data_IF_652165938978
#
_entry.id   IF_652165938978
#
_cell.length_a   1.000
_cell.length_b   1.000
_cell.length_c   1.000
_cell.angle_alpha   90.00
_cell.angle_beta   90.00
_cell.angle_gamma   90.00
#
_symmetry.space_group_name_H-M   'P 1'
#
loop_
_entity.id
_entity.type
_entity.pdbx_description
1 polymer ?
#
# COMPACT_ATOMS: atom_id res chain seq x y z
N UNK A 1 -12.27 -25.44 9.60
CA UNK A 1 -12.58 -24.21 11.03
C UNK A 1 -12.35 -24.37 12.29
N UNK A 2 -12.96 -25.04 13.23
CA UNK A 2 -12.06 -24.66 14.36
C UNK A 2 -10.53 -24.93 14.55
N UNK A 3 -9.75 -26.00 13.83
CA UNK A 3 -8.58 -26.24 13.58
C UNK A 3 -7.70 -24.70 13.20
N UNK A 4 -8.47 -24.06 12.36
CA UNK A 4 -7.92 -23.27 11.26
C UNK A 4 -8.17 -21.27 12.03
N UNK A 5 -9.07 -21.60 12.86
CA UNK A 5 -9.31 -20.47 13.65
C UNK A 5 -8.93 -20.29 15.29
N UNK A 6 -8.53 -21.72 15.55
CA UNK A 6 -7.38 -21.83 16.86
C UNK A 6 -6.12 -21.31 16.20
N UNK A 7 -5.76 -21.71 14.81
CA UNK A 7 -4.81 -21.39 14.90
C UNK A 7 -3.99 -20.01 13.94
N UNK A 8 -4.76 -19.44 13.50
CA UNK A 8 -5.03 -18.07 13.19
C UNK A 8 -5.41 -17.13 14.29
N UNK A 9 -5.98 -17.38 15.63
CA UNK A 9 -6.45 -16.78 16.85
C UNK A 9 -4.45 -16.75 17.28
N UNK A 10 -4.16 -17.95 17.52
CA UNK A 10 -2.70 -18.47 18.47
C UNK A 10 -1.63 -17.60 17.41
N UNK A 11 -1.81 -17.60 15.93
CA UNK A 11 -0.51 -16.69 15.29
C UNK A 11 -0.66 -15.19 15.33
N UNK A 12 -2.07 -14.43 15.64
CA UNK A 12 -2.32 -13.66 16.37
C UNK A 12 -2.03 -12.80 17.69
N UNK A 13 -2.26 -13.86 18.55
CA UNK A 13 -1.74 -13.31 19.91
C UNK A 13 -0.36 -13.87 20.14
N UNK A 14 -0.09 -14.67 19.09
CA UNK A 14 1.79 -15.06 19.22
C UNK A 14 2.62 -14.00 18.27
N UNK A 15 1.61 -13.19 17.24
CA UNK A 15 2.50 -11.61 16.87
C UNK A 15 2.19 -10.63 17.61
N UNK A 16 1.12 -10.40 18.92
CA UNK A 16 0.83 -9.67 19.76
C UNK A 16 2.08 -10.34 20.92
N UNK A 17 2.66 -11.34 21.49
CA UNK A 17 3.59 -11.48 22.45
C UNK A 17 5.03 -10.99 21.88
N UNK A 18 5.06 -11.08 20.67
CA UNK A 18 6.42 -10.72 19.99
C UNK A 18 6.86 -9.10 19.90
N UNK A 19 5.82 -8.01 19.74
CA UNK A 19 6.13 -7.34 19.31
C UNK A 19 5.74 -6.45 20.99
N UNK A 20 6.31 -6.42 21.92
CA UNK A 20 5.88 -6.46 23.50
C UNK A 20 7.48 -4.98 23.49
N UNK A 21 7.63 -4.91 22.56
CA UNK A 21 8.64 -3.26 22.22
C UNK A 21 8.61 -2.36 21.78
N UNK A 22 7.21 -2.71 20.63
CA UNK A 22 6.90 -1.42 20.15
C UNK A 22 6.09 -0.55 20.91
N UNK A 23 6.03 1.11 20.94
CA UNK A 23 5.75 1.69 21.65
C UNK A 23 4.20 1.93 20.98
N UNK A 24 2.99 1.36 22.25
CA UNK A 24 1.85 1.45 21.81
C UNK A 24 1.13 2.86 22.33
N UNK A 25 0.14 3.48 21.32
CA UNK A 25 -0.63 4.67 22.00
C UNK A 25 -1.37 4.14 23.19
N UNK A 26 -1.76 5.43 24.17
CA UNK A 26 -2.40 5.57 25.36
C UNK A 26 -3.85 5.92 25.23
N UNK A 27 -4.82 5.08 25.46
CA UNK A 27 -5.46 5.04 26.32
C UNK A 27 -5.18 4.26 27.21
N UNK A 28 -6.03 4.78 28.45
CA UNK A 28 -5.84 4.02 30.00
C UNK A 28 -6.84 2.77 30.32
N UNK A 29 -7.02 1.96 29.18
CA UNK A 29 -7.91 0.92 28.74
C UNK A 29 -6.88 -0.55 28.67
N UNK A 30 -7.05 -0.94 29.19
CA UNK A 30 -6.41 -2.33 28.71
C UNK A 30 -7.13 -2.90 27.23
N UNK A 31 -6.42 -3.54 26.54
CA UNK A 31 -7.52 -4.14 25.65
C UNK A 31 -8.23 -5.33 25.76
N UNK A 32 -9.49 -5.10 26.38
CA UNK A 32 -10.29 -6.46 26.57
C UNK A 32 -10.75 -6.61 25.77
N UNK A 33 -10.34 -8.00 24.37
CA UNK A 33 -10.78 -8.35 23.60
C UNK A 33 -12.64 -8.88 23.70
N UNK A 34 -12.99 -9.61 24.92
CA UNK A 34 -14.16 -10.53 24.98
C UNK A 34 -15.12 -8.98 25.19
N UNK A 35 -14.58 -8.05 26.67
CA UNK A 35 -15.97 -6.89 26.43
C UNK A 35 -15.43 -6.04 25.06
N UNK A 36 -14.94 -5.75 23.91
CA UNK A 36 -15.13 -5.02 23.04
C UNK A 36 -15.58 -5.56 21.93
N UNK A 37 -15.70 -7.06 21.47
CA UNK A 37 -16.53 -8.14 20.51
C UNK A 37 -17.95 -7.94 21.18
N UNK A 38 -18.28 -8.28 22.48
CA UNK A 38 -19.72 -8.11 22.85
C UNK A 38 -19.91 -6.98 22.85
N UNK A 39 -19.06 -5.80 22.86
CA UNK A 39 -19.86 -4.15 22.36
C UNK A 39 -20.05 -3.89 21.01
N UNK A 40 -19.19 -4.35 20.51
CA UNK A 40 -19.46 -4.10 18.77
C UNK A 40 -20.50 -4.88 18.11
N UNK A 41 -20.30 -6.35 18.38
CA UNK A 41 -21.54 -7.21 18.66
C UNK A 41 -23.38 -6.62 18.65
N UNK A 42 -23.12 -6.32 20.07
CA UNK A 42 -24.17 -5.86 20.82
C UNK A 42 -25.17 -4.68 19.28
N UNK A 43 -24.00 -3.61 18.85
CA UNK A 43 -24.00 -2.18 18.28
C UNK A 43 -24.76 -2.96 16.87
N UNK A 44 -23.85 -3.90 16.80
CA UNK A 44 -24.33 -4.61 14.99
C UNK A 44 -25.64 -5.12 14.58
N UNK A 45 -26.00 -6.03 16.10
CA UNK A 45 -27.34 -6.34 16.42
C UNK A 45 -28.63 -5.58 16.31
N UNK A 46 -28.47 -4.22 16.93
CA UNK A 46 -29.39 -3.05 16.64
C UNK A 46 -29.32 -2.76 15.30
N UNK A 47 -28.30 -2.23 14.90
CA UNK A 47 -28.33 -1.92 13.58
C UNK A 47 -28.93 -2.74 12.56
N UNK A 48 -28.75 -4.04 12.68
CA UNK A 48 -29.30 -5.27 11.79
C UNK A 48 -30.90 -4.91 11.88
N UNK A 49 -31.51 -4.57 13.13
CA UNK A 49 -33.16 -4.34 13.78
C UNK A 49 -33.52 -3.33 13.07
N UNK A 50 -32.61 -2.66 12.95
CA UNK A 50 -32.89 -0.71 12.20
C UNK A 50 -32.49 -0.86 10.51
N UNK A 51 -32.99 -2.15 10.29
CA UNK A 51 -32.26 -2.24 8.26
C UNK A 51 -31.05 -1.10 8.12
N UNK A 52 -30.49 -0.84 9.10
CA UNK A 52 -29.03 0.17 9.02
C UNK A 52 -28.01 0.05 9.49
N UNK A 53 -26.86 -0.30 8.55
CA UNK A 53 -25.88 -0.60 9.14
C UNK A 53 -24.68 0.93 9.22
N UNK A 54 -24.66 1.37 10.64
CA UNK A 54 -23.78 2.71 10.68
C UNK A 54 -22.32 2.12 10.44
N UNK A 55 -22.11 2.58 9.25
CA UNK A 55 -20.69 2.44 9.07
C UNK A 55 -19.48 3.81 9.23
N UNK A 56 -20.07 4.94 9.97
CA UNK A 56 -19.24 5.67 10.19
C UNK A 56 -18.75 5.16 12.05
N UNK A 57 -20.16 4.61 12.54
CA UNK A 57 -19.85 4.14 13.96
C UNK A 57 -18.44 2.89 14.00
N UNK A 58 -18.69 1.96 12.67
CA UNK A 58 -18.04 0.80 12.83
C UNK A 58 -16.27 1.48 12.12
N UNK A 59 -16.43 2.27 11.30
CA UNK A 59 -14.96 3.42 11.22
C UNK A 59 -14.40 4.06 12.25
N UNK A 60 -15.37 4.57 12.86
CA UNK A 60 -14.59 5.25 14.23
C UNK A 60 -14.10 4.31 15.50
N UNK A 61 -14.93 3.36 15.75
CA UNK A 61 -14.83 2.20 16.63
C UNK A 61 -13.69 1.26 16.28
N UNK A 62 -13.43 0.86 14.77
CA UNK A 62 -12.35 0.41 14.56
C UNK A 62 -10.75 1.24 14.63
N UNK A 63 -11.07 2.67 14.43
CA UNK A 63 -10.04 3.29 14.36
C UNK A 63 -9.26 3.94 15.33
N UNK A 64 -9.96 3.37 16.70
CA UNK A 64 -9.61 3.32 18.05
C UNK A 64 -8.37 2.11 18.29
N UNK A 65 -8.17 1.17 17.38
CA UNK A 65 -7.54 -0.01 17.45
C UNK A 65 -6.35 -0.17 16.13
N UNK A 66 -5.37 -0.75 16.66
CA UNK A 66 -4.44 -1.28 15.48
C UNK A 66 -4.75 -2.32 15.07
N UNK A 67 -4.08 -2.85 13.86
CA UNK A 67 -4.68 -3.87 12.76
C UNK A 67 -4.55 -5.27 13.52
N UNK A 68 -3.88 -5.25 14.12
CA UNK A 68 -3.99 -6.67 14.90
C UNK A 68 -5.04 -6.82 15.71
N UNK A 69 -5.20 -5.94 16.81
CA UNK A 69 -6.53 -5.46 17.33
C UNK A 69 -8.08 -5.76 17.10
N UNK A 70 -7.77 -5.29 15.55
CA UNK A 70 -8.95 -5.20 14.77
C UNK A 70 -9.16 -6.77 14.12
N UNK A 71 -7.93 -7.70 13.82
CA UNK A 71 -8.44 -8.97 13.36
C UNK A 71 -8.54 -9.34 14.35
N UNK A 72 -8.43 -9.24 15.74
CA UNK A 72 -8.48 -10.13 16.87
C UNK A 72 -10.04 -9.94 17.08
N UNK A 73 -10.43 -8.82 16.55
CA UNK A 73 -11.91 -8.17 17.04
C UNK A 73 -13.25 -9.08 15.77
N UNK A 74 -13.04 -8.67 14.63
CA UNK A 74 -13.52 -9.32 13.64
C UNK A 74 -13.75 -11.02 13.70
N UNK A 75 -12.56 -11.93 14.14
CA UNK A 75 -12.21 -13.03 14.33
C UNK A 75 -13.53 -13.47 15.24
N UNK A 76 -12.92 -12.61 16.50
CA UNK A 76 -14.05 -12.83 17.68
C UNK A 76 -15.34 -12.70 17.17
N UNK A 77 -16.13 -11.72 16.34
CA UNK A 77 -17.45 -11.82 16.45
C UNK A 77 -18.04 -12.79 15.03
N UNK A 78 -16.74 -13.18 14.45
CA UNK A 78 -17.15 -14.03 13.36
C UNK A 78 -17.42 -15.76 14.19
N UNK A 79 -16.06 -16.46 15.56
CA UNK A 79 -16.71 -17.40 16.27
C UNK A 79 -17.42 -17.11 16.90
N UNK A 80 -16.93 -16.10 18.14
CA UNK A 80 -18.40 -16.38 18.79
C UNK A 80 -19.76 -16.07 18.69
N UNK A 81 -20.38 -15.35 17.53
CA UNK A 81 -21.16 -14.64 17.37
C UNK A 81 -22.00 -15.30 15.80
N UNK A 82 -21.16 -15.60 15.74
CA UNK A 82 -21.75 -16.37 14.06
C UNK A 82 -22.00 -14.76 12.88
N UNK A 83 -21.41 -13.93 13.52
CA UNK A 83 -21.55 -12.58 13.10
C UNK A 83 -20.35 -12.32 11.93
N UNK A 84 -20.49 -12.53 10.15
CA UNK A 84 -19.75 -12.32 9.18
C UNK A 84 -19.71 -10.63 9.29
N UNK A 85 -18.77 -10.06 10.00
CA UNK A 85 -18.81 -8.03 9.41
C UNK A 85 -18.27 -8.08 8.20
N UNK A 86 -17.74 -8.49 7.59
CA UNK A 86 -17.27 -8.10 5.97
C UNK A 86 -18.42 -8.64 5.06
N UNK A 87 -19.37 -9.65 5.25
CA UNK A 87 -20.25 -9.62 4.40
C UNK A 87 -21.71 -9.06 4.47
N UNK A 88 -21.65 -8.31 6.00
CA UNK A 88 -22.83 -7.15 6.70
C UNK A 88 -22.67 -6.22 5.70
N UNK A 89 -20.77 -5.72 5.57
CA UNK A 89 -20.34 -4.26 5.23
C UNK A 89 -20.44 -4.67 3.82
N UNK A 90 -20.29 -5.43 2.79
CA UNK A 90 -20.08 -5.88 1.63
C UNK A 90 -21.62 -5.55 1.33
N UNK A 91 -23.01 -6.08 1.98
CA UNK A 91 -23.82 -6.22 1.28
C UNK A 91 -24.69 -4.59 1.43
N UNK A 92 -24.05 -3.56 1.91
CA UNK A 92 -24.78 -2.14 2.20
C UNK A 92 -24.40 -1.58 0.65
N UNK A 93 -24.82 -0.41 0.57
CA UNK A 93 -24.73 0.69 -0.93
C UNK A 93 -23.45 0.84 -1.01
N UNK A 94 -22.64 0.84 -1.96
CA UNK A 94 -21.50 0.77 -2.95
C UNK A 94 -21.17 2.61 -2.14
N UNK A 95 -20.44 2.61 -1.44
CA UNK A 95 -19.71 3.94 -1.10
C UNK A 95 -18.10 3.93 -1.01
N UNK A 96 -17.43 5.12 -0.64
CA UNK A 96 -16.37 4.70 -0.50
C UNK A 96 -16.15 4.05 1.34
N UNK A 97 -16.78 5.02 1.90
CA UNK A 97 -16.89 4.14 3.26
C UNK A 97 -16.83 2.70 3.57
N UNK A 98 -18.00 2.13 2.87
CA UNK A 98 -18.04 0.84 2.54
C UNK A 98 -16.27 -0.14 2.40
N UNK A 99 -15.42 0.52 1.32
CA UNK A 99 -14.59 0.19 0.88
C UNK A 99 -12.90 0.22 2.31
N UNK A 100 -13.27 1.85 2.56
CA UNK A 100 -12.50 1.99 4.22
C UNK A 100 -13.23 1.23 5.31
N UNK A 101 -13.93 0.77 5.39
CA UNK A 101 -14.56 -0.06 6.33
C UNK A 101 -14.21 -1.83 6.15
N UNK A 102 -14.01 -2.49 4.85
CA UNK A 102 -13.50 -3.91 4.36
C UNK A 102 -12.38 -3.41 4.51
N UNK A 103 -11.56 -2.23 4.00
CA UNK A 103 -9.91 -2.52 4.31
C UNK A 103 -9.91 -2.64 5.81
N UNK A 104 -10.08 -1.84 6.58
CA UNK A 104 -10.22 -1.68 8.03
C UNK A 104 -10.66 -3.03 8.88
N UNK A 105 -11.12 -3.90 8.00
CA UNK A 105 -11.67 -4.84 8.55
C UNK A 105 -10.55 -6.43 8.17
N UNK A 106 -10.16 -6.22 7.29
CA UNK A 106 -9.28 -7.85 6.78
C UNK A 106 -7.85 -7.09 7.25
N UNK A 107 -6.63 -8.12 6.48
CA UNK A 107 -5.47 -7.78 6.96
C UNK A 107 -4.72 -7.01 5.36
N UNK A 108 -4.00 -6.15 5.44
CA UNK A 108 -3.03 -5.83 4.53
C UNK A 108 -3.00 -6.15 3.15
N UNK A 109 -2.48 -7.59 3.53
CA UNK A 109 -1.94 -8.50 2.53
C UNK A 109 -3.41 -8.86 1.61
N UNK A 110 -4.42 -9.15 2.68
CA UNK A 110 -5.79 -9.75 1.52
C UNK A 110 -5.99 -8.21 1.05
N UNK A 111 -6.06 -6.85 1.17
CA UNK A 111 -5.97 -5.94 0.97
C UNK A 111 -5.50 -5.48 -1.08
N UNK A 112 -4.13 -5.80 -0.64
CA UNK A 112 -2.89 -5.59 -1.89
C UNK A 112 -3.51 -6.76 -2.73
N UNK A 113 -4.10 -8.02 -2.33
CA UNK A 113 -3.93 -9.03 -3.08
C UNK A 113 -5.46 -8.84 -4.11
N UNK A 114 -6.58 -8.36 -3.28
CA UNK A 114 -7.78 -8.21 -4.07
C UNK A 114 -7.71 -6.63 -4.94
N UNK A 115 -6.87 -5.42 -4.38
CA UNK A 115 -6.79 -4.42 -5.30
C UNK A 115 -5.78 -5.05 -6.60
N UNK A 116 -4.22 -5.82 -6.49
CA UNK A 116 -3.79 -6.65 -7.69
C UNK A 116 -4.79 -7.55 -9.00
N UNK A 117 -5.56 -8.35 -8.10
CA UNK A 117 -6.74 -8.91 -8.69
C UNK A 117 -7.50 -8.02 -9.61
N UNK A 118 -8.39 -6.74 -8.97
CA UNK A 118 -9.06 -5.78 -9.66
C UNK A 118 -8.11 -5.44 -10.51
N UNK A 119 -7.19 -4.75 -10.70
CA UNK A 119 -6.16 -4.43 -11.42
C UNK A 119 -6.43 -4.98 -12.45
N UNK A 120 -6.06 -6.51 -12.73
CA UNK A 120 -5.78 -7.38 -14.14
C UNK A 120 -7.18 -7.81 -14.11
N UNK A 121 -8.40 -7.76 -14.06
CA UNK A 121 -9.91 -7.93 -13.81
C UNK A 121 -9.97 -6.41 -14.43
N UNK A 122 -9.88 -5.42 -14.39
CA UNK A 122 -10.08 -3.76 -15.41
C UNK A 122 -9.27 -4.07 -16.71
N UNK A 123 -7.88 -4.38 -16.43
CA UNK A 123 -7.68 -4.76 -18.47
C UNK A 123 -8.04 -5.48 -18.85
N UNK A 124 -8.53 -6.60 -18.14
CA UNK A 124 -9.23 -7.86 -18.88
C UNK A 124 -10.48 -7.11 -19.47
N UNK A 125 -11.46 -6.60 -18.96
CA UNK A 125 -12.43 -6.13 -19.36
C UNK A 125 -12.15 -4.98 -19.97
N UNK A 126 -11.61 -3.72 -20.11
CA UNK A 126 -11.30 -2.44 -20.38
C UNK A 126 -11.32 -2.88 -22.10
N UNK A 127 -12.25 -1.89 -22.66
CA UNK A 127 -12.61 -1.79 -24.22
C UNK A 127 -11.16 -0.92 -24.53
N UNK A 128 -10.52 -0.30 -23.45
CA UNK A 128 -9.15 0.54 -24.38
C UNK A 128 -8.14 -0.22 -23.25
N UNK A 129 -7.19 0.21 -23.81
CA UNK A 129 -5.73 -0.35 -23.38
C UNK A 129 -5.32 0.78 -22.20
N UNK A 130 -5.97 0.23 -20.77
CA UNK A 130 -5.54 0.58 -19.33
C UNK A 130 -4.60 0.54 -19.04
N UNK A 131 -3.50 1.24 -19.08
CA UNK A 131 -2.43 0.73 -18.33
C UNK A 131 -1.91 0.20 -16.52
N UNK A 132 -2.21 -0.60 -15.89
CA UNK A 132 -2.22 -0.60 -14.75
C UNK A 132 -0.54 -1.28 -14.52
N UNK A 133 0.17 -1.05 -15.12
CA UNK A 133 1.62 -1.89 -14.99
C UNK A 133 2.19 -1.54 -13.50
N UNK A 134 2.70 0.01 -13.49
CA UNK A 134 3.10 0.93 -12.54
C UNK A 134 1.98 0.24 -10.87
N UNK A 135 0.78 0.36 -10.92
CA UNK A 135 0.30 -0.08 -9.76
C UNK A 135 0.17 -1.76 -9.14
N UNK A 136 0.55 -2.46 -10.02
CA UNK A 136 1.23 -3.82 -10.14
C UNK A 136 2.53 -3.91 -9.08
N UNK A 137 3.36 -3.01 -9.95
CA UNK A 137 4.67 -3.10 -9.70
C UNK A 137 5.00 -2.39 -8.33
N UNK A 138 3.96 -1.21 -7.99
CA UNK A 138 3.94 -0.90 -6.60
C UNK A 138 3.22 -1.88 -5.61
N UNK A 139 2.38 -2.33 -5.78
CA UNK A 139 1.51 -3.38 -4.65
C UNK A 139 3.15 -4.73 -4.52
N UNK A 140 3.63 -4.93 -5.40
CA UNK A 140 4.77 -6.23 -5.28
C UNK A 140 6.29 -5.30 -4.71
N UNK A 141 6.17 -4.27 -4.96
CA UNK A 141 7.47 -3.81 -4.20
C UNK A 141 7.40 -3.56 -2.46
N UNK A 142 6.39 -3.48 -2.51
CA UNK A 142 5.69 -3.42 -0.60
C UNK A 142 6.47 -4.61 -0.11
N UNK A 143 6.53 -5.40 -0.74
CA UNK A 143 6.45 -7.11 -0.25
C UNK A 143 7.84 -7.82 0.35
N UNK A 144 8.27 -8.19 1.47
CA UNK A 144 8.85 -8.92 1.56
C UNK A 144 8.70 -10.79 1.17
N UNK A 145 9.86 -11.35 0.70
CA UNK A 145 9.53 -12.93 0.78
C UNK A 145 8.77 -13.83 1.19
N UNK A 146 8.49 -13.44 2.30
CA UNK A 146 7.14 -14.21 3.46
C UNK A 146 6.18 -13.52 2.84
N UNK A 147 6.06 -12.51 2.68
CA UNK A 147 4.51 -11.54 2.40
C UNK A 147 3.90 -12.09 0.94
N UNK A 148 4.91 -12.17 0.23
CA UNK A 148 4.97 -12.67 -0.89
C UNK A 148 4.34 -13.95 -1.27
N UNK A 149 4.68 -15.31 -0.40
CA UNK A 149 4.20 -16.10 0.10
C UNK A 149 2.67 -16.74 0.29
N UNK A 150 2.65 -15.53 1.72
CA UNK A 150 1.35 -15.29 2.00
C UNK A 150 0.14 -14.33 0.95
N UNK A 151 0.64 -13.69 0.02
CA UNK A 151 0.11 -12.89 -1.13
C UNK A 151 -0.50 -13.98 -1.88
N UNK A 152 0.55 -15.05 -2.47
CA UNK A 152 0.30 -15.85 -3.11
C UNK A 152 -0.89 -17.16 -2.79
N UNK A 153 -0.76 -17.27 -1.57
CA UNK A 153 -1.43 -18.42 -1.03
C UNK A 153 -3.06 -17.74 -0.41
N UNK A 154 -3.30 -16.55 -0.21
CA UNK A 154 -4.32 -15.99 -0.23
C UNK A 154 -4.98 -15.82 -1.72
N UNK A 155 -4.30 -15.40 -2.72
CA UNK A 155 -4.60 -14.88 -4.07
C UNK A 155 -5.15 -16.49 -4.25
N UNK A 156 -5.29 -17.15 -4.35
CA UNK A 156 -5.44 -18.60 -4.64
C UNK A 156 -6.72 -19.02 -3.76
N UNK A 157 -6.36 -18.81 -2.65
CA UNK A 157 -7.92 -18.96 -1.66
C UNK A 157 -8.86 -17.78 -1.80
N UNK A 158 -8.64 -16.44 -2.33
CA UNK A 158 -9.77 -15.95 -2.76
C UNK A 158 -10.63 -16.07 -3.92
N UNK A 159 -9.41 -15.99 -5.23
CA UNK A 159 -9.60 -16.00 -6.24
C UNK A 159 -10.25 -17.88 -7.14
N UNK A 160 -9.44 -18.61 -6.80
CA UNK A 160 -9.28 -20.21 -6.87
C UNK A 160 -8.67 -20.32 -7.93
N UNK A 161 -7.57 -19.22 -8.04
CA UNK A 161 -6.62 -19.65 -9.18
C UNK A 161 -5.20 -19.11 -8.89
N UNK A 162 -4.33 -19.09 -10.31
CA UNK A 162 -2.75 -19.03 -9.78
C UNK A 162 -2.70 -17.31 -10.30
N UNK A 163 -2.01 -16.49 -9.35
CA UNK A 163 -2.01 -15.35 -9.83
C UNK A 163 -1.08 -15.12 -11.29
N UNK A 164 0.35 -15.81 -11.04
CA UNK A 164 1.22 -15.70 -12.36
C UNK A 164 0.57 -16.72 -13.41
N UNK A 165 -0.34 -17.62 -13.04
CA UNK A 165 -1.08 -18.06 -15.00
C UNK A 165 -2.00 -16.94 -14.81
N UNK A 166 -2.22 -16.01 -14.27
CA UNK A 166 -3.34 -15.14 -14.42
C UNK A 166 -3.04 -13.76 -15.17
N UNK A 167 -1.26 -13.26 -14.66
CA UNK A 167 -0.85 -12.40 -15.31
C UNK A 167 -0.37 -13.12 -16.58
N UNK A 168 -0.29 -13.83 -16.85
CA UNK A 168 0.11 -14.62 -18.49
C UNK A 168 -0.97 -14.71 -19.19
N UNK A 169 -1.97 -14.90 -19.19
CA UNK A 169 -3.58 -14.75 -19.31
C UNK A 169 -3.89 -13.36 -20.12
N UNK A 170 -3.85 -12.69 -18.86
CA UNK A 170 -3.77 -11.03 -19.64
C UNK A 170 -2.99 -10.17 -19.95
N UNK A 171 -1.76 -10.43 -19.76
CA UNK A 171 -0.37 -9.59 -20.17
C UNK A 171 0.39 -10.70 -21.48
N UNK A 172 0.29 -11.15 -21.10
CA UNK A 172 0.34 -12.73 -22.49
C UNK A 172 2.02 -13.33 -21.60
N UNK A 173 2.14 -14.60 -21.78
CA UNK A 173 3.27 -14.94 -21.58
C UNK A 173 4.63 -14.60 -21.53
N UNK A 174 5.10 -14.10 -23.17
CA UNK A 174 6.18 -13.69 -23.57
C UNK A 174 6.48 -11.77 -23.17
N UNK A 175 4.97 -11.31 -22.41
CA UNK A 175 5.58 -9.96 -21.77
C UNK A 175 7.00 -9.52 -21.32
N UNK A 176 7.25 -8.35 -21.20
CA UNK A 176 8.35 -8.63 -20.33
C UNK A 176 7.69 -7.89 -19.02
N UNK A 177 6.78 -6.93 -19.35
CA UNK A 177 5.40 -6.77 -17.94
C UNK A 177 5.17 -8.26 -16.98
N UNK A 178 4.85 -9.40 -18.16
CA UNK A 178 4.90 -10.55 -17.02
C UNK A 178 5.90 -11.74 -16.30
N UNK A 179 7.23 -11.23 -17.51
CA UNK A 179 8.48 -12.01 -16.80
C UNK A 179 8.75 -10.96 -15.30
N UNK A 180 8.52 -9.74 -15.42
CA UNK A 180 9.34 -9.08 -13.87
C UNK A 180 8.23 -9.43 -13.18
N UNK A 181 6.95 -9.04 -13.07
CA UNK A 181 5.46 -9.17 -12.05
C UNK A 181 5.81 -11.04 -11.83
N UNK A 182 6.02 -12.20 -12.67
CA UNK A 182 6.28 -13.11 -12.32
C UNK A 182 7.53 -13.26 -11.43
N UNK A 183 8.40 -12.48 -11.43
CA UNK A 183 9.64 -12.62 -10.98
C UNK A 183 10.15 -12.06 -9.66
N UNK A 184 9.22 -11.05 -9.67
CA UNK A 184 8.88 -10.22 -7.99
C UNK A 184 7.74 -10.84 -6.95
N UNK A 185 7.23 -12.13 -7.74
CA UNK A 185 6.14 -13.02 -7.57
C UNK A 185 6.87 -14.31 -6.43
N UNK A 186 8.09 -14.23 -7.27
CA UNK A 186 8.73 -15.65 -7.14
C UNK A 186 9.27 -15.77 -5.82
N UNK A 187 9.46 -14.05 -4.79
CA UNK A 187 9.56 -13.79 -3.89
C UNK A 187 10.72 -14.75 -3.06
N UNK A 188 12.33 -14.45 -4.34
CA UNK A 188 13.53 -14.45 -3.85
C UNK A 188 14.09 -13.72 -3.48
N UNK A 189 14.06 -12.51 -3.35
CA UNK A 189 14.91 -11.35 -3.14
C UNK A 189 16.33 -11.65 -1.88
N UNK A 190 17.05 -11.69 -2.32
CA UNK A 190 18.16 -11.89 -1.07
C UNK A 190 18.11 -11.00 -0.04
N UNK A 191 17.78 -11.80 1.34
CA UNK A 191 17.65 -11.62 2.62
C UNK A 191 19.06 -11.35 3.46
N UNK A 192 20.14 -11.49 3.03
CA UNK A 192 21.80 -11.38 3.74
C UNK A 192 22.12 -10.95 2.01
N UNK A 193 22.35 -9.07 2.60
CA UNK A 193 23.19 -8.64 1.78
C UNK A 193 24.52 -9.02 1.53
N UNK A 194 25.42 -9.46 0.47
CA UNK A 194 26.64 -9.47 -0.12
C UNK A 194 26.74 -8.36 0.28
N UNK A 195 27.07 -7.40 0.96
CA UNK A 195 27.99 -5.79 1.14
C UNK A 195 29.12 -5.66 0.34
N UNK A 196 29.79 -6.91 -0.27
CA UNK A 196 30.57 -6.80 -1.10
C UNK A 196 30.78 -6.00 -2.07
N UNK A 197 31.38 -4.68 -2.08
CA UNK A 197 31.67 -3.45 -2.76
C UNK A 197 32.32 -4.23 -4.32
N UNK A 198 32.96 -5.60 -4.40
CA UNK A 198 33.49 -6.21 -5.75
C UNK A 198 32.24 -6.73 -6.32
N UNK A 199 31.13 -7.35 -5.83
CA UNK A 199 29.46 -7.65 -6.26
C UNK A 199 29.15 -6.58 -6.76
N UNK A 200 29.10 -5.34 -5.71
CA UNK A 200 28.32 -4.41 -6.72
C UNK A 200 29.39 -3.81 -7.95
N UNK A 201 30.46 -3.91 -7.99
CA UNK A 201 31.32 -3.08 -8.96
C UNK A 201 30.51 -4.31 -10.58
N UNK A 202 30.37 -5.45 -9.95
CA UNK A 202 30.13 -6.15 -10.91
C UNK A 202 29.02 -6.52 -11.64
N UNK A 203 28.18 -5.92 -10.82
CA UNK A 203 26.38 -6.24 -10.73
C UNK A 203 26.41 -4.67 -11.83
N UNK A 204 26.60 -3.34 -11.24
CA UNK A 204 26.81 -2.36 -12.20
C UNK A 204 27.71 -2.55 -13.21
N UNK A 205 28.80 -3.20 -13.88
CA UNK A 205 29.23 -3.76 -15.10
C UNK A 205 28.17 -4.32 -16.13
N UNK A 206 27.52 -5.16 -15.86
CA UNK A 206 26.43 -5.69 -15.92
C UNK A 206 25.31 -5.08 -16.64
N UNK A 207 24.75 -4.24 -15.41
CA UNK A 207 23.91 -3.24 -15.89
C UNK A 207 23.85 -2.38 -16.80
N UNK A 208 25.06 -1.67 -16.90
CA UNK A 208 26.22 -0.72 -18.28
C UNK A 208 26.32 -1.60 -19.76
N UNK A 209 26.44 -3.09 -19.58
CA UNK A 209 26.70 -3.79 -20.58
C UNK A 209 24.76 -4.59 -20.88
N UNK A 210 24.06 -4.18 -20.47
CA UNK A 210 22.97 -4.68 -20.78
C UNK A 210 21.97 -3.78 -21.25
N UNK A 211 22.33 -2.82 -21.02
CA UNK A 211 21.57 -1.85 -21.88
C UNK A 211 22.43 -0.35 -22.67
N UNK A 212 22.79 0.30 -22.06
CA UNK A 212 23.81 1.76 -22.53
C UNK A 212 24.79 0.99 -23.58
N UNK A 213 25.99 -0.28 -23.02
CA UNK A 213 26.61 -0.79 -23.94
C UNK A 213 26.43 -1.62 -25.24
N UNK A 214 25.02 -1.99 -25.40
CA UNK A 214 24.89 -2.95 -26.34
C UNK A 214 23.47 -1.85 -27.39
N UNK A 215 23.43 -3.03 -28.10
CA UNK A 215 22.26 -2.26 -29.35
C UNK A 215 21.18 -2.85 -28.77
N UNK A 216 20.28 -2.53 -27.97
CA UNK A 216 18.96 -3.13 -27.38
C UNK A 216 19.38 -3.19 -26.03
N UNK A 217 17.60 -3.71 -25.15
CA UNK A 217 18.06 -3.72 -23.77
C UNK A 217 17.77 -5.43 -23.56
N UNK A 218 18.49 -5.77 -23.01
CA UNK A 218 18.66 -7.43 -21.86
C UNK A 218 17.90 -7.37 -20.70
N UNK A 219 16.60 -6.98 -20.99
CA UNK A 219 15.61 -7.01 -20.14
C UNK A 219 15.79 -8.52 -18.93
N UNK A 220 16.06 -9.24 -19.39
CA UNK A 220 16.23 -10.58 -18.77
C UNK A 220 17.70 -10.42 -17.54
N UNK A 221 18.69 -9.09 -17.90
CA UNK A 221 19.30 -8.62 -16.96
C UNK A 221 18.63 -7.77 -16.01
N UNK A 222 18.52 -6.99 -16.55
CA UNK A 222 17.39 -6.22 -15.83
C UNK A 222 16.44 -6.58 -14.55
N UNK A 223 15.45 -7.67 -15.09
CA UNK A 223 14.86 -7.87 -14.45
C UNK A 223 15.40 -8.85 -12.97
N UNK A 224 16.31 -9.79 -13.74
CA UNK A 224 16.66 -10.40 -12.53
C UNK A 224 17.71 -9.63 -11.45
N UNK A 225 18.55 -8.84 -11.73
CA UNK A 225 18.91 -7.56 -11.20
C UNK A 225 17.89 -7.12 -9.59
N UNK A 226 17.04 -6.43 -10.49
CA UNK A 226 15.69 -5.44 -9.91
C UNK A 226 15.43 -6.40 -9.02
N UNK A 227 15.08 -7.17 -9.14
CA UNK A 227 14.09 -8.44 -8.10
C UNK A 227 15.02 -9.02 -7.07
N UNK A 228 16.01 -9.20 -7.41
CA UNK A 228 16.43 -10.59 -6.70
C UNK A 228 17.83 -10.03 -5.84
N UNK A 229 18.48 -8.62 -5.94
CA UNK A 229 19.26 -8.13 -5.32
C UNK A 229 18.54 -7.02 -4.12
N UNK A 230 19.05 -6.93 -2.88
CA UNK A 230 18.08 -6.05 -1.89
C UNK A 230 18.22 -5.24 -1.91
N UNK A 231 17.34 -4.10 -1.84
CA UNK A 231 17.55 -3.05 -2.13
C UNK A 231 18.74 -1.66 -1.30
N UNK A 232 19.23 -2.23 -0.11
CA UNK A 232 20.84 -1.47 0.09
C UNK A 232 21.60 -1.90 -0.78
N UNK A 233 21.54 -3.03 -1.28
CA UNK A 233 22.57 -3.44 -2.15
C UNK A 233 22.50 -2.64 -3.61
N UNK A 234 21.40 -2.68 -3.94
CA UNK A 234 20.90 -1.90 -5.34
C UNK A 234 20.74 -0.47 -5.17
N UNK A 235 20.72 0.09 -4.48
CA UNK A 235 21.42 1.79 -3.89
C UNK A 235 22.64 1.99 -4.33
N UNK A 236 24.00 0.87 -3.49
CA UNK A 236 25.05 0.94 -3.52
C UNK A 236 25.55 0.81 -5.40
N UNK A 237 24.86 -0.26 -5.75
CA UNK A 237 24.69 -0.72 -7.52
C UNK A 237 24.72 0.91 -8.18
N UNK A 238 23.29 1.21 -8.47
CA UNK A 238 23.18 2.37 -8.57
C UNK A 238 24.62 3.80 -8.29
N UNK A 239 25.20 3.77 -7.02
CA UNK A 239 26.14 5.01 -7.05
C UNK A 239 27.13 4.29 -7.99
N UNK A 240 27.38 2.98 -7.72
CA UNK A 240 28.33 2.85 -8.39
C UNK A 240 29.00 3.05 -10.21
N UNK A 241 27.05 2.78 -10.30
CA UNK A 241 27.03 3.10 -11.66
C UNK A 241 26.69 4.18 -12.25
N UNK A 242 26.91 5.64 -11.62
CA UNK A 242 26.43 6.97 -12.12
C UNK A 242 28.02 7.36 -11.83
N UNK A 243 28.93 6.70 -11.12
CA UNK A 243 30.06 6.94 -10.55
C UNK A 243 31.25 6.55 -11.93
N UNK A 244 31.23 5.45 -11.98
CA UNK A 244 31.33 4.95 -13.77
C UNK A 244 31.17 5.04 -14.79
N UNK A 245 29.82 5.56 -14.85
CA UNK A 245 29.58 5.46 -16.52
C UNK A 245 29.00 6.75 -16.76
N UNK A 246 28.86 7.46 -15.91
CA UNK A 246 28.80 9.40 -15.84
C UNK A 246 27.62 9.37 -15.95
N UNK A 247 26.19 8.67 -15.73
CA UNK A 247 24.85 9.03 -16.06
C UNK A 247 24.03 8.02 -14.90
N UNK A 248 22.85 8.74 -13.96
CA UNK A 248 22.71 8.09 -13.07
C UNK A 248 21.49 6.60 -13.93
N UNK A 249 21.29 6.38 -13.04
CA UNK A 249 20.84 4.29 -13.83
C UNK A 249 19.58 5.22 -14.43
N UNK A 250 18.65 5.93 -13.81
CA UNK A 250 17.11 6.51 -13.54
C UNK A 250 17.28 6.87 -15.33
N UNK A 251 18.26 7.85 -15.50
CA UNK A 251 18.50 8.58 -16.90
C UNK A 251 18.90 7.63 -17.78
N UNK A 252 19.43 6.43 -17.73
CA UNK A 252 19.83 5.24 -18.28
C UNK A 252 18.67 4.48 -18.74
N UNK A 253 17.89 4.40 -18.37
CA UNK A 253 16.72 3.18 -18.24
C UNK A 253 15.67 4.17 -18.98
N UNK A 254 15.45 5.60 -18.76
CA UNK A 254 14.66 6.49 -19.56
C UNK A 254 15.12 6.30 -21.15
N UNK A 255 16.34 6.58 -21.06
CA UNK A 255 17.29 6.63 -22.43
C UNK A 255 17.47 5.75 -23.06
N UNK A 256 17.59 4.07 -22.98
CA UNK A 256 17.03 2.83 -23.45
C UNK A 256 15.78 2.38 -23.32
N UNK A 257 14.91 2.90 -22.65
CA UNK A 257 13.61 1.74 -22.44
C UNK A 257 12.62 2.65 -23.29
N UNK A 258 12.93 4.03 -24.22
CA UNK A 258 12.89 4.72 -24.44
C UNK A 258 11.22 4.46 -25.00
N UNK A 259 9.67 4.90 -24.58
CA UNK A 259 8.37 4.57 -25.37
C UNK A 259 7.87 3.28 -24.97
N UNK A 260 8.65 2.26 -24.06
CA UNK A 260 8.00 1.13 -23.70
C UNK A 260 7.62 1.47 -21.87
N UNK A 261 6.64 0.49 -21.93
CA UNK A 261 5.53 0.34 -20.81
C UNK A 261 6.34 -0.19 -19.68
N UNK A 262 7.23 -0.87 -19.23
CA UNK A 262 8.13 -1.33 -18.02
C UNK A 262 9.39 -0.14 -17.89
N UNK A 263 9.62 0.92 -18.75
CA UNK A 263 10.03 2.40 -18.71
C UNK A 263 9.86 2.56 -16.92
N UNK A 264 8.54 3.02 -16.65
CA UNK A 264 8.26 3.72 -15.59
C UNK A 264 8.24 2.78 -14.41
N UNK A 265 7.98 1.43 -14.77
CA UNK A 265 7.91 0.62 -13.74
C UNK A 265 9.51 -0.07 -13.09
N UNK A 266 10.47 0.34 -13.81
CA UNK A 266 11.89 0.41 -13.52
C UNK A 266 12.32 1.46 -12.77
N UNK A 267 11.78 2.33 -13.27
CA UNK A 267 11.96 3.83 -12.60
C UNK A 267 11.44 4.03 -11.07
N UNK A 268 10.14 3.34 -11.00
CA UNK A 268 9.57 3.30 -9.78
C UNK A 268 10.16 2.42 -8.63
N UNK A 269 11.13 1.23 -8.80
CA UNK A 269 11.35 0.40 -8.46
C UNK A 269 13.33 0.90 -7.96
N UNK A 270 13.58 1.56 -8.87
CA UNK A 270 14.63 2.57 -8.67
C UNK A 270 14.49 3.95 -7.72
N UNK A 271 13.67 4.62 -7.75
CA UNK A 271 12.63 5.43 -6.58
C UNK A 271 12.67 4.78 -5.22
N UNK A 272 11.87 3.49 -5.63
CA UNK A 272 11.58 3.17 -4.41
C UNK A 272 12.55 2.40 -3.78
N UNK A 273 14.03 1.73 -4.67
CA UNK A 273 15.03 1.32 -3.76
C UNK A 273 15.30 2.38 -2.94
N UNK A 274 15.62 3.86 -3.48
CA UNK A 274 16.29 5.10 -3.05
C UNK A 274 15.45 5.29 -1.53
N UNK A 275 14.12 5.54 -1.71
CA UNK A 275 13.64 6.17 -0.55
C UNK A 275 12.27 5.51 -0.43
N UNK A 276 11.77 4.48 -0.09
CA UNK A 276 10.29 3.94 -0.05
C UNK A 276 9.24 4.87 0.27
N UNK A 277 9.79 5.99 1.66
CA UNK A 277 9.10 6.87 2.07
C UNK A 277 8.65 7.98 0.52
N UNK A 278 9.55 8.58 -0.26
CA UNK A 278 9.45 9.55 -0.88
C UNK A 278 8.48 8.69 -1.93
N UNK A 279 9.00 7.93 -2.41
CA UNK A 279 7.64 7.10 -3.37
C UNK A 279 6.58 6.79 -3.12
N UNK A 280 6.38 6.53 -1.70
CA UNK A 280 4.75 6.78 -1.58
C UNK A 280 4.27 7.97 -1.26
N UNK A 281 5.29 9.47 -1.01
CA UNK A 281 4.60 10.35 -0.75
C UNK A 281 4.47 11.04 -2.44
N UNK A 282 4.84 10.82 -3.30
CA UNK A 282 4.51 11.07 -4.97
C UNK A 282 3.33 10.34 -5.07
N UNK A 283 3.14 9.28 -5.02
CA UNK A 283 2.27 8.49 -5.37
C UNK A 283 1.07 8.88 -4.34
N UNK A 284 1.10 9.26 -3.27
CA UNK A 284 -0.13 9.97 -2.42
C UNK A 284 -0.87 11.44 -2.91
N UNK A 285 0.53 12.33 -3.25
CA UNK A 285 0.47 13.32 -4.05
C UNK A 285 -0.44 12.95 -5.39
N UNK A 286 0.04 12.34 -6.25
CA UNK A 286 -0.29 11.84 -7.97
C UNK A 286 -1.95 11.77 -7.31
N UNK A 287 -2.40 10.59 -6.45
CA UNK A 287 -3.96 10.30 -5.94
C UNK A 287 -4.75 11.06 -5.40
N UNK A 288 -4.28 12.50 -4.56
CA UNK A 288 -4.83 13.17 -4.61
C UNK A 288 -5.27 14.10 -5.25
N UNK A 289 -4.30 14.35 -6.42
CA UNK A 289 -4.14 15.61 -7.81
C UNK A 289 -5.37 15.24 -8.52
N UNK A 290 -5.88 13.71 -9.05
CA UNK A 290 -6.62 12.64 -9.68
C UNK A 290 -7.67 13.41 -9.91
N UNK A 291 -8.42 13.74 -10.66
CA UNK A 291 -9.69 14.00 -10.92
C UNK A 291 -10.56 12.99 -12.00
N UNK A 292 -11.33 12.34 -10.99
CA UNK A 292 -11.61 12.33 -10.11
C UNK A 292 -10.37 11.34 -8.97
N UNK A 293 -10.23 11.90 -7.52
CA UNK A 293 -9.59 11.52 -6.72
C UNK A 293 -9.26 9.72 -6.44
N UNK A 294 -8.10 9.12 -6.23
CA UNK A 294 -7.79 7.85 -6.42
C UNK A 294 -7.94 7.24 -5.23
N UNK A 295 -9.07 6.89 -4.88
CA UNK A 295 -9.36 7.02 -3.06
C UNK A 295 -9.00 5.31 -3.11
N UNK A 296 -8.63 4.36 -3.82
CA UNK A 296 -8.38 3.03 -3.50
C UNK A 296 -6.48 3.05 -3.70
N UNK A 297 -5.76 4.18 -4.38
CA UNK A 297 -4.87 3.62 -3.60
C UNK A 297 -4.32 5.01 -2.45
N UNK A 298 -5.37 5.71 -2.27
CA UNK A 298 -5.23 6.32 -1.03
C UNK A 298 -5.36 5.38 0.27
N UNK A 299 -6.47 4.38 0.19
CA UNK A 299 -6.76 3.40 0.92
C UNK A 299 -5.61 2.82 1.15
N UNK A 300 -5.26 1.40 0.01
CA UNK A 300 -4.49 0.62 0.06
C UNK A 300 -2.94 1.44 0.66
N UNK A 301 -2.81 2.73 0.64
CA UNK A 301 -1.38 3.16 1.01
C UNK A 301 -1.51 3.55 2.50
N UNK A 302 -2.70 4.21 3.22
CA UNK A 302 -2.93 5.07 4.29
C UNK A 302 -3.52 4.22 5.09
N UNK A 303 -4.16 2.93 4.94
CA UNK A 303 -4.78 1.71 5.80
C UNK A 303 -3.66 0.76 5.59
N UNK A 304 -3.23 0.31 4.88
CA UNK A 304 -2.39 -0.94 4.48
C UNK A 304 -0.39 -0.75 5.29
N UNK A 305 0.05 0.74 4.77
CA UNK A 305 1.22 0.86 5.24
C UNK A 305 0.83 1.50 6.95
N UNK A 306 -0.41 1.97 7.47
CA UNK A 306 -0.93 2.18 8.70
C UNK A 306 0.75 1.78 9.97
N UNK A 307 0.60 -0.29 10.08
CA UNK A 307 1.31 -0.15 11.50
C UNK A 307 2.87 -0.85 10.57
N UNK A 308 3.29 -0.44 9.02
CA UNK A 308 4.46 -0.67 8.46
C UNK A 308 5.38 0.37 8.92
N UNK A 309 5.11 1.47 7.64
CA UNK A 309 5.92 2.50 7.19
C UNK A 309 5.07 3.96 7.21
N UNK A 310 4.26 4.00 7.51
CA UNK A 310 3.19 5.51 7.45
C UNK A 310 3.98 6.47 7.89
N UNK A 311 4.64 6.36 9.21
CA UNK A 311 5.24 7.30 10.03
C UNK A 311 6.28 8.19 8.85
N UNK A 312 7.12 6.91 8.08
CA UNK A 312 8.11 8.05 7.23
C UNK A 312 7.73 8.32 6.22
N UNK A 313 6.50 7.66 5.34
CA UNK A 313 5.58 8.34 4.26
C UNK A 313 5.12 10.01 4.37
N UNK A 314 4.81 10.08 5.81
CA UNK A 314 4.53 11.02 6.08
C UNK A 314 5.55 12.19 6.26
N UNK A 315 6.51 12.08 6.74
CA UNK A 315 7.62 12.85 7.00
C UNK A 315 8.52 13.06 5.35
N UNK A 316 8.39 12.12 4.76
CA UNK A 316 9.10 12.56 3.59
C UNK A 316 7.95 13.15 2.71
N UNK A 317 6.84 13.08 2.94
CA UNK A 317 5.37 13.88 2.04
C UNK A 317 5.97 15.47 3.07
N UNK A 318 6.17 15.79 4.16
CA UNK A 318 6.35 17.22 4.59
C UNK A 318 7.36 17.64 3.89
N UNK A 319 8.97 16.63 3.53
CA UNK A 319 9.73 17.31 3.84
C UNK A 319 9.51 17.69 1.86
N UNK A 320 8.96 17.04 0.87
CA UNK A 320 8.57 17.11 -0.24
C UNK A 320 7.75 18.16 -0.95
N UNK A 321 7.11 18.70 -0.35
CA UNK A 321 5.71 19.52 -0.55
C UNK A 321 5.66 20.64 0.57
N UNK A 322 6.38 20.80 1.43
CA UNK A 322 6.20 21.79 3.07
C UNK A 322 5.05 22.09 3.40
N UNK A 323 4.26 20.73 3.32
CA UNK A 323 2.43 21.01 3.64
C UNK A 323 3.00 18.84 4.23
N UNK A 324 1.87 18.81 5.02
CA UNK A 324 1.72 17.91 6.03
C UNK A 324 0.35 16.92 5.54
N UNK A 325 0.62 15.55 5.05
CA UNK A 325 0.15 14.30 5.02
C UNK A 325 -1.26 14.89 5.18
N UNK A 326 -1.61 14.86 6.45
CA UNK A 326 -3.16 15.42 6.75
C UNK A 326 -3.68 16.49 6.48
N UNK A 327 -3.06 17.23 6.85
CA UNK A 327 -3.23 19.20 6.23
C UNK A 327 -3.87 19.21 4.92
N UNK A 328 -3.25 18.07 3.48
CA UNK A 328 -3.44 18.09 2.07
C UNK A 328 -4.76 17.18 2.09
N UNK A 329 -4.74 16.14 3.16
CA UNK A 329 -5.98 15.48 2.89
C UNK A 329 -6.89 16.19 3.96
N UNK A 330 -7.13 16.97 4.54
CA UNK A 330 -7.76 18.10 4.99
C UNK A 330 -8.22 18.94 3.84
N UNK A 331 -7.69 19.39 3.02
CA UNK A 331 -7.87 20.34 1.93
C UNK A 331 -8.50 19.66 0.47
N UNK A 332 -8.28 18.67 0.47
CA UNK A 332 -8.51 17.89 -1.05
C UNK A 332 -9.40 17.02 -0.83
N UNK A 333 -9.78 16.23 0.23
CA UNK A 333 -10.94 15.50 0.68
C UNK A 333 -12.12 15.91 0.77
N UNK A 334 -12.99 15.68 -0.08
CA UNK A 334 -14.47 16.56 0.14
C UNK A 334 -15.40 15.51 1.20
N UNK A 335 -15.13 14.14 1.17
CA UNK A 335 -15.94 13.51 1.81
C UNK A 335 -15.46 13.46 3.43
N UNK A 336 -16.02 13.98 4.04
CA UNK A 336 -16.46 14.27 5.54
C UNK A 336 -15.86 12.60 6.32
N UNK A 337 -16.54 11.84 6.09
CA UNK A 337 -16.23 10.44 6.60
C UNK A 337 -15.04 10.13 6.53
N UNK A 338 -14.70 10.24 5.49
CA UNK A 338 -13.37 9.65 5.09
C UNK A 338 -11.95 10.70 5.09
N UNK A 339 -12.06 11.48 5.39
CA UNK A 339 -11.32 12.89 5.40
C UNK A 339 -10.94 12.02 6.94
N UNK A 340 -11.69 12.33 8.11
CA UNK A 340 -11.71 12.27 9.26
C UNK A 340 -11.28 10.58 9.53
N UNK A 341 -11.23 9.84 8.87
CA UNK A 341 -10.86 8.50 9.01
C UNK A 341 -9.17 8.79 8.79
N UNK A 342 -9.06 9.31 7.29
CA UNK A 342 -7.42 9.15 7.17
C UNK A 342 -6.43 10.25 7.87
N UNK A 343 -7.63 11.35 8.20
CA UNK A 343 -6.93 11.76 9.04
C UNK A 343 -6.53 11.68 10.81
N UNK A 344 -7.50 11.06 11.07
CA UNK A 344 -7.35 10.17 12.41
C UNK A 344 -5.77 9.10 11.87
N UNK A 345 -5.88 8.01 11.22
CA UNK A 345 -4.83 7.12 11.11
C UNK A 345 -3.45 7.54 10.72
N UNK A 346 -3.58 9.23 10.14
CA UNK A 346 -2.37 9.84 10.07
C UNK A 346 -1.71 10.26 11.19
N UNK A 347 -2.76 11.14 12.05
CA UNK A 347 -1.89 11.81 13.49
C UNK A 347 -2.62 10.94 14.48
N UNK A 348 -2.76 9.38 14.47
CA UNK A 348 -2.51 8.63 15.94
C UNK A 348 -1.34 8.30 15.76
N UNK A 349 -0.78 8.21 15.02
CA UNK A 349 0.73 8.15 15.01
C UNK A 349 1.89 9.51 15.31
N UNK A 350 1.19 10.49 15.80
CA UNK A 350 2.03 11.80 16.12
C UNK A 350 2.80 11.80 17.59
N UNK A 351 1.97 11.12 18.43
CA UNK A 351 2.10 11.02 19.68
C UNK A 351 3.59 10.49 20.63
N UNK A 352 4.38 9.98 19.04
CA UNK A 352 6.13 9.65 19.52
C UNK A 352 6.64 10.92 19.15
N UNK A 353 6.71 11.61 20.61
CA UNK A 353 7.41 12.92 20.87
C UNK A 353 8.78 12.58 20.19
N UNK A 354 9.31 13.97 19.52
CA UNK A 354 10.57 13.81 18.90
C UNK A 354 12.34 13.68 19.77
N UNK A 355 11.87 13.05 20.61
CA UNK A 355 12.93 12.14 21.14
C UNK A 355 13.16 10.84 20.93
N UNK A 356 12.55 10.36 20.67
CA UNK A 356 12.65 8.26 20.15
C UNK A 356 13.13 8.19 18.95
N UNK A 357 13.15 9.28 18.19
CA UNK A 357 13.56 9.22 16.77
C UNK A 357 14.97 9.35 16.73
N UNK A 358 15.79 9.66 17.79
CA UNK A 358 17.21 9.43 18.20
C UNK A 358 18.41 8.47 17.84
N UNK A 359 18.06 7.26 17.81
CA UNK A 359 18.98 6.64 17.43
C UNK A 359 19.12 5.45 16.23
N UNK A 360 18.77 6.06 15.40
CA UNK A 360 19.41 5.38 14.44
C UNK A 360 19.98 6.45 13.28
N UNK A 361 21.44 6.39 14.17
CA UNK A 361 22.41 8.09 13.85
C UNK A 361 22.94 7.92 11.99
N UNK A 362 23.07 8.30 11.15
CA UNK A 362 23.96 8.49 10.12
C UNK A 362 24.07 10.10 9.74
N UNK A 363 24.89 10.96 11.03
CA UNK A 363 25.12 12.10 10.93
C UNK A 363 25.98 13.11 10.04
N UNK A 364 25.38 14.11 9.60
CA UNK A 364 26.64 15.26 9.10
C UNK A 364 25.25 16.37 8.84
N UNK A 365 25.70 17.13 9.87
CA UNK A 365 24.52 18.53 9.66
C UNK A 365 25.75 19.98 8.51
N UNK A 366 24.80 20.64 8.39
CA UNK A 366 24.71 22.10 9.07
C UNK A 366 24.19 23.28 8.60
N UNK A 367 23.04 23.75 8.56
CA UNK A 367 22.29 25.53 8.33
C UNK A 367 22.17 26.36 7.35
N UNK A 368 21.19 26.96 7.42
CA UNK A 368 20.70 28.20 7.78
C UNK A 368 19.27 28.83 7.08
N UNK A 369 18.09 29.35 8.45
CA UNK A 369 17.32 30.16 8.32
C UNK A 369 16.61 30.85 6.77
N UNK A 370 15.41 30.88 7.22
CA UNK A 370 14.16 31.55 7.85
C UNK A 370 13.36 32.22 7.36
N UNK A 371 11.97 32.37 7.91
CA UNK A 371 10.90 33.38 7.82
C UNK A 371 10.14 33.65 6.30
N UNK A 372 8.80 33.80 6.07
CA UNK A 372 7.77 33.97 7.21
C UNK A 372 6.24 34.30 6.50
N UNK A 373 5.20 33.70 7.07
CA UNK A 373 3.81 34.68 6.96
C UNK A 373 2.96 35.13 5.62
N UNK A 374 1.64 34.51 5.75
CA UNK A 374 0.23 35.38 5.76
C UNK A 374 -0.51 34.87 4.51
N UNK A 375 -1.28 33.97 4.80
CA UNK A 375 -3.02 34.39 5.61
C UNK A 375 -3.58 35.22 4.22
N UNK A 376 -4.78 34.52 3.47
CA UNK A 376 -6.32 34.37 3.22
C UNK A 376 -7.00 35.76 2.06
N UNK A 377 -7.88 35.68 1.76
CA UNK A 377 -8.95 34.61 1.99
C UNK A 377 -9.86 34.61 0.73
N UNK A 378 -10.80 33.38 0.01
CA UNK A 378 -12.02 33.49 -0.56
C UNK A 378 -12.22 34.17 -1.68
N UNK A 379 -12.94 32.99 -2.42
CA UNK A 379 -14.57 33.34 -3.35
C UNK A 379 -14.86 32.05 -3.54
N UNK A 380 -16.18 32.16 -3.57
CA UNK A 380 -17.12 30.62 -3.93
C UNK A 380 -18.37 30.65 -5.31
N UNK A 381 -17.46 29.82 -5.97
CA UNK A 381 -18.79 29.51 -7.07
C UNK A 381 -17.94 27.93 -7.73
N UNK A 382 -18.27 27.00 -7.05
CA UNK A 382 -17.99 25.76 -7.60
C UNK A 382 -18.71 24.17 -6.82
N UNK A 383 -19.98 24.47 -6.53
CA UNK A 383 -20.65 23.45 -5.83
C UNK A 383 -21.56 22.84 -6.77
N UNK A 384 -21.38 23.02 -7.84
CA UNK A 384 -22.52 22.31 -8.90
C UNK A 384 -22.30 21.26 -9.80
N UNK A 385 -20.45 21.26 -10.19
CA UNK A 385 -19.90 20.05 -10.81
C UNK A 385 -19.03 18.93 -10.31
N UNK A 386 -18.92 19.01 -8.77
CA UNK A 386 -18.94 18.03 -7.85
C UNK A 386 -19.62 16.55 -7.85
N UNK A 387 -20.60 16.69 -7.98
CA UNK A 387 -21.32 15.26 -7.34
C UNK A 387 -21.52 14.29 -8.75
N UNK A 388 -21.41 14.53 -10.10
CA UNK A 388 -21.83 14.01 -11.32
C UNK A 388 -20.24 12.86 -11.44
N UNK A 389 -18.99 13.54 -10.81
CA UNK A 389 -17.19 12.71 -10.79
C UNK A 389 -17.03 11.97 -9.86
N UNK A 390 -18.10 11.99 -8.30
CA UNK A 390 -17.54 10.88 -7.80
C UNK A 390 -18.45 9.87 -8.40
N UNK A 391 -19.28 9.74 -8.57
CA UNK A 391 -19.66 8.07 -9.11
C UNK A 391 -19.30 7.30 -9.54
N UNK A 392 -18.20 8.05 -11.09
CA UNK A 392 -17.04 7.03 -11.97
C UNK A 392 -15.87 6.29 -10.78
N UNK A 393 -15.80 7.09 -9.43
CA UNK A 393 -14.77 6.22 -8.80
C UNK A 393 -15.21 5.77 -7.76
N UNK A 394 -16.56 5.40 -7.47
CA UNK A 394 -17.46 4.46 -6.81
C UNK A 394 -17.49 3.27 -7.42
N UNK A 395 -17.71 2.68 -8.68
CA UNK A 395 -17.41 1.90 -9.44
C UNK A 395 -16.69 1.36 -9.63
N UNK A 396 -15.08 1.61 -9.50
CA UNK A 396 -13.79 0.94 -9.36
C UNK A 396 -13.43 0.74 -7.99
N UNK A 397 -14.38 1.30 -7.00
CA UNK A 397 -14.11 0.44 -5.05
C UNK A 397 -14.77 -0.07 -4.99
N UNK A 398 -16.15 -0.21 -5.70
CA UNK A 398 -17.04 -1.69 -5.66
C UNK A 398 -16.47 -3.28 -6.31
N UNK A 399 -15.13 -2.67 -7.45
CA UNK A 399 -14.24 -4.41 -7.72
C UNK A 399 -13.56 -4.99 -6.33
N UNK A 400 -12.79 -3.71 -5.38
CA UNK A 400 -11.67 -4.45 -4.49
C UNK A 400 -12.36 -5.97 -3.78
N UNK A 401 -13.77 -5.04 -3.33
CA UNK A 401 -14.04 -6.05 -2.46
C UNK A 401 -15.89 -6.67 -2.77
N UNK A 402 -15.19 -7.13 -4.66
CA UNK A 402 -16.60 -8.03 -5.00
C UNK A 402 -16.96 -9.02 -4.12
N UNK A 403 -18.72 -9.33 -3.29
CA UNK A 403 -18.33 -10.79 -3.22
C UNK A 403 -18.24 -11.34 -4.64
N UNK A 404 -17.86 -12.77 -4.69
CA UNK A 404 -17.43 -13.73 -5.88
C UNK A 404 -19.24 -14.44 -5.93
N UNK A 405 -19.94 -13.76 -6.78
CA UNK A 405 -20.98 -14.60 -6.87
C UNK A 405 -20.93 -16.10 -7.35
N UNK A 406 -21.14 -17.28 -6.42
CA UNK A 406 -21.32 -18.67 -6.99
C UNK A 406 -21.83 -18.85 -8.35
N UNK A 407 -21.24 -18.70 -9.11
CA UNK A 407 -21.91 -19.20 -10.58
C UNK A 407 -22.50 -20.82 -10.39
#
# INVERSE_FOLDING_TARGET
MKKTFESNLNKSEKRLTRISSAPSFGHSNEFDYKHDTKYLWKVLKQCETAHKLDLDFILHFLSSYNCEQRMVLVHGIEYEYKYNLINMVLQQSESPMRSCTLAMLIEPIELYVRDFHDLLVLKQTAKSNIDISRKLVEILLALNNDDIKIFKATYKNLFQSCVEKYIEIIEGEKSILSQLLIELLEGQRLEEPDQSMSTAKLIAKKLYEAGENTPGIDYDTFINIFTRDPFSQLSTIFDIYEDKYGRPIQEAIEHEFQGQIETECFQDMVEYTRSPGSYYSKILRQALDKKPIDYITLIRIIIGHESKDLCEIKLEYSKIYDETLDETIGNRIDIAEIKHLFVMIITTGQNVTSSNCRNVRLDHKINNSSTGSGISPITTSAMRLRKNLSYDALDKLAHVFKIRRPH
#
